data_IF_971113690396
#
_entry.id   IF_971113690396
#
_cell.length_a   1.000
_cell.length_b   1.000
_cell.length_c   1.000
_cell.angle_alpha   90.00
_cell.angle_beta   90.00
_cell.angle_gamma   90.00
#
_symmetry.space_group_name_H-M   'P 1'
#
loop_
_entity.id
_entity.type
_entity.pdbx_description
1 polymer ?
#
# COMPACT_ATOMS: atom_id res chain seq x y z
N UNK A 1 47.87 17.95 9.63
CA UNK A 1 46.54 16.76 9.74
C UNK A 1 46.42 15.88 9.08
N UNK A 2 46.72 14.20 9.09
CA UNK A 2 46.45 13.78 7.85
C UNK A 2 45.25 13.14 8.25
N UNK A 3 44.14 13.20 7.44
CA UNK A 3 42.86 12.79 7.19
C UNK A 3 43.20 11.64 6.55
N UNK A 4 42.92 10.14 7.73
CA UNK A 4 42.48 8.90 7.47
C UNK A 4 41.09 9.01 6.73
N UNK A 5 41.51 8.04 5.36
CA UNK A 5 40.05 7.72 5.32
C UNK A 5 39.30 6.12 5.69
N UNK A 6 38.36 6.34 5.80
CA UNK A 6 37.28 6.27 6.31
C UNK A 6 37.31 4.58 5.28
N UNK A 7 37.62 3.33 5.74
CA UNK A 7 37.60 1.87 5.67
C UNK A 7 36.17 1.88 5.31
N UNK A 8 36.13 1.69 3.21
CA UNK A 8 35.04 0.53 2.63
C UNK A 8 34.58 -0.39 3.47
N UNK A 9 33.23 -0.46 3.82
CA UNK A 9 33.25 -2.05 4.25
C UNK A 9 32.03 -2.32 3.29
N UNK A 10 32.95 -3.48 2.60
CA UNK A 10 32.35 -4.28 1.77
C UNK A 10 31.40 -5.13 1.63
N UNK A 11 31.32 -5.90 3.03
CA UNK A 11 30.57 -6.94 3.49
C UNK A 11 29.06 -5.97 4.24
N UNK A 12 29.07 -4.74 4.49
CA UNK A 12 27.89 -3.84 4.86
C UNK A 12 27.20 -4.18 3.60
N UNK A 13 28.29 -3.48 1.91
CA UNK A 13 27.48 -3.36 0.90
C UNK A 13 26.79 -4.50 0.12
N UNK A 14 27.30 -5.53 0.66
CA UNK A 14 27.27 -6.66 -0.14
C UNK A 14 25.68 -7.56 0.48
N UNK A 15 25.57 -7.48 2.13
CA UNK A 15 24.70 -7.43 2.33
C UNK A 15 23.30 -6.45 2.36
N UNK A 16 23.44 -5.31 1.78
CA UNK A 16 22.18 -4.32 1.37
C UNK A 16 22.16 -4.61 0.18
N UNK A 17 22.66 -5.03 -0.33
CA UNK A 17 22.55 -5.37 -1.95
C UNK A 17 21.83 -6.36 -1.87
N UNK A 18 21.73 -7.61 -1.19
CA UNK A 18 21.17 -8.76 -1.45
C UNK A 18 19.48 -8.63 -0.65
N UNK A 19 19.68 -7.36 0.20
CA UNK A 19 18.13 -7.51 0.74
C UNK A 19 17.52 -6.82 -0.19
N UNK A 20 18.05 -5.75 -1.31
CA UNK A 20 17.59 -4.89 -2.60
C UNK A 20 16.86 -6.05 -3.64
N UNK A 21 17.90 -6.88 -3.59
CA UNK A 21 17.66 -7.76 -4.83
C UNK A 21 16.21 -8.88 -4.24
N UNK A 22 16.34 -9.03 -3.07
CA UNK A 22 15.44 -9.95 -2.12
C UNK A 22 13.86 -8.93 -2.25
N UNK A 23 14.10 -8.22 -1.96
CA UNK A 23 12.91 -6.77 -2.11
C UNK A 23 12.20 -6.75 -3.40
N UNK A 24 13.17 -6.37 -4.79
CA UNK A 24 13.06 -6.22 -6.19
C UNK A 24 11.79 -7.46 -6.11
N UNK A 25 12.58 -8.89 -6.15
CA UNK A 25 12.35 -10.28 -6.64
C UNK A 25 10.34 -10.92 -5.76
N UNK A 26 10.67 -10.13 -4.56
CA UNK A 26 9.21 -10.21 -4.10
C UNK A 26 8.51 -9.43 -4.59
N UNK A 27 8.43 -7.75 -5.23
CA UNK A 27 7.73 -6.94 -5.40
C UNK A 27 7.40 -7.29 -6.91
N UNK A 28 8.36 -8.44 -7.56
CA UNK A 28 7.70 -9.19 -8.80
C UNK A 28 7.00 -9.90 -8.59
N UNK A 29 7.02 -10.88 -7.85
CA UNK A 29 6.10 -11.83 -7.54
C UNK A 29 5.11 -11.62 -6.66
N UNK A 30 4.57 -10.15 -5.73
CA UNK A 30 3.59 -10.31 -5.75
C UNK A 30 2.30 -9.37 -6.91
N UNK A 31 3.61 -8.86 -8.38
CA UNK A 31 2.69 -8.80 -9.44
C UNK A 31 1.95 -9.91 -9.68
N UNK A 32 1.25 -10.70 -9.19
CA UNK A 32 0.46 -11.21 -10.26
C UNK A 32 -0.54 -10.57 -11.08
N UNK A 33 -0.33 -10.82 -12.26
CA UNK A 33 -1.45 -10.04 -13.70
C UNK A 33 -1.60 -8.80 -13.57
N UNK A 34 -0.68 -8.16 -13.54
CA UNK A 34 -0.67 -6.35 -14.40
C UNK A 34 -0.77 -6.54 -15.82
N UNK A 35 -1.97 -6.59 -16.37
CA UNK A 35 -2.67 -5.64 -17.45
C UNK A 35 -1.72 -4.40 -17.69
N UNK A 36 -0.77 -3.90 -17.11
CA UNK A 36 -0.06 -2.77 -17.60
C UNK A 36 0.62 -3.08 -18.25
N UNK A 37 0.30 -2.73 -19.64
CA UNK A 37 1.35 -2.74 -20.83
C UNK A 37 1.67 -1.47 -20.89
N UNK A 38 2.89 -1.30 -20.82
CA UNK A 38 3.81 -0.11 -20.70
C UNK A 38 3.32 0.59 -22.71
N UNK A 39 2.68 1.83 -22.30
CA UNK A 39 2.44 2.62 -23.84
C UNK A 39 0.80 3.41 -23.87
N UNK A 40 0.24 2.88 -22.58
CA UNK A 40 -1.32 3.28 -22.12
C UNK A 40 -1.35 4.63 -21.40
N UNK A 41 -2.39 5.73 -22.17
CA UNK A 41 -2.38 7.04 -21.74
C UNK A 41 -3.17 6.77 -20.59
N UNK A 42 -3.03 5.77 -19.95
CA UNK A 42 -4.44 5.66 -18.93
C UNK A 42 -3.48 6.03 -17.34
N UNK A 43 -4.17 6.46 -16.48
CA UNK A 43 -3.44 6.77 -14.92
C UNK A 43 -3.54 5.40 -14.26
N UNK A 44 -2.26 5.37 -14.38
CA UNK A 44 -1.74 3.98 -13.65
C UNK A 44 -2.15 3.83 -11.97
N UNK A 45 -2.46 3.41 -11.29
CA UNK A 45 -2.98 3.32 -9.55
C UNK A 45 -2.11 2.65 -9.11
N UNK A 46 -1.36 2.85 -8.14
CA UNK A 46 -0.17 2.09 -7.38
C UNK A 46 -0.97 1.20 -6.62
N UNK A 47 -0.36 0.01 -6.60
CA UNK A 47 -0.82 -1.17 -5.87
C UNK A 47 -1.43 -0.62 -4.16
N UNK A 48 -0.37 0.33 -3.30
CA UNK A 48 -0.50 0.98 -2.20
C UNK A 48 -2.02 1.62 -2.26
N UNK A 49 -2.37 2.40 -3.07
CA UNK A 49 -3.91 2.99 -3.66
C UNK A 49 -4.52 2.23 -3.72
N UNK A 50 -4.79 0.73 -4.38
CA UNK A 50 -5.52 -0.15 -4.59
C UNK A 50 -6.01 -0.50 -3.70
N UNK A 51 -4.61 -1.59 -2.60
CA UNK A 51 -5.17 -1.40 -1.15
C UNK A 51 -5.89 -0.62 -0.16
N UNK A 52 -5.46 0.24 0.07
CA UNK A 52 -6.31 1.81 0.53
C UNK A 52 -7.60 1.76 -0.10
N UNK A 53 -7.75 1.74 -1.66
CA UNK A 53 -9.14 1.72 -1.42
C UNK A 53 -9.94 0.51 -1.25
N UNK A 54 -9.53 -0.81 -1.43
CA UNK A 54 -10.51 -2.15 -0.73
C UNK A 54 -10.45 -1.97 0.49
N UNK A 55 -9.88 -1.52 1.58
CA UNK A 55 -9.60 -1.13 3.56
C UNK A 55 -10.59 -0.30 3.09
N UNK A 56 -10.58 0.71 2.71
CA UNK A 56 -11.24 1.78 2.52
C UNK A 56 -13.03 1.71 1.90
N UNK A 57 -13.01 0.93 1.04
CA UNK A 57 -14.54 0.73 0.59
C UNK A 57 -15.35 -0.57 1.87
N UNK A 58 -14.65 -1.42 2.54
CA UNK A 58 -14.56 -2.14 3.66
C UNK A 58 -15.14 -1.33 4.51
N UNK A 59 -13.92 -0.76 5.49
CA UNK A 59 -14.81 0.23 6.58
C UNK A 59 -16.00 1.16 6.01
N UNK A 60 -16.48 1.89 4.80
CA UNK A 60 -17.54 2.45 4.38
C UNK A 60 -18.62 1.61 4.52
N UNK A 61 -18.56 0.01 4.41
CA UNK A 61 -20.11 -0.64 4.89
C UNK A 61 -20.14 -1.32 6.13
N UNK A 62 -18.83 -0.96 7.02
CA UNK A 62 -18.73 -1.83 8.63
C UNK A 62 -19.39 -0.21 9.85
N UNK A 63 -18.47 0.89 9.07
CA UNK A 63 -18.36 2.01 9.36
C UNK A 63 -17.10 1.83 10.64
N UNK A 64 -17.01 1.11 11.25
CA UNK A 64 -15.75 0.90 12.03
C UNK A 64 -15.04 -0.69 11.77
N UNK A 65 -13.97 -0.73 11.91
CA UNK A 65 -13.45 -2.58 12.26
C UNK A 65 -12.04 -2.02 12.81
N UNK A 66 -11.46 -3.27 13.46
CA UNK A 66 -10.26 -3.62 13.72
C UNK A 66 -8.95 -4.23 12.60
N UNK A 67 -7.64 -3.73 12.62
CA UNK A 67 -7.08 -4.35 11.64
C UNK A 67 -7.32 -5.81 11.65
N UNK A 68 -7.72 -6.62 12.33
CA UNK A 68 -7.98 -7.89 11.95
C UNK A 68 -8.85 -8.42 11.25
N UNK A 69 -9.78 -7.99 11.28
CA UNK A 69 -11.70 -7.95 10.80
C UNK A 69 -11.37 -7.48 9.79
N UNK A 70 -10.49 -6.36 9.46
CA UNK A 70 -10.07 -5.37 7.75
C UNK A 70 -9.55 -6.29 6.86
N UNK A 71 -8.28 -7.61 7.87
CA UNK A 71 -7.18 -8.07 7.35
C UNK A 71 -8.15 -9.22 7.02
N UNK A 72 -8.83 -10.11 7.38
CA UNK A 72 -10.17 -10.96 7.37
C UNK A 72 -10.45 -11.27 6.03
N UNK A 73 -11.30 -9.57 5.80
CA UNK A 73 -11.86 -9.28 4.72
C UNK A 73 -11.25 -9.35 3.94
N UNK A 74 -10.16 -8.07 3.22
CA UNK A 74 -9.63 -7.93 2.00
C UNK A 74 -8.49 -8.73 2.12
N UNK A 75 -8.36 -9.64 2.49
CA UNK A 75 -6.64 -10.45 2.36
C UNK A 75 -5.32 -9.41 2.40
N UNK A 76 -5.52 -8.37 2.48
CA UNK A 76 -4.18 -7.34 2.59
C UNK A 76 -3.31 -7.71 3.62
N UNK A 77 -2.40 -8.38 4.00
CA UNK A 77 -1.28 -8.53 4.47
C UNK A 77 -0.61 -7.12 5.82
N UNK A 78 -0.84 -6.42 4.86
CA UNK A 78 -0.21 -4.87 5.13
C UNK A 78 -1.49 -3.79 5.79
N UNK A 79 -2.42 -4.61 6.46
CA UNK A 79 -3.69 -3.81 6.57
C UNK A 79 -3.36 -2.64 7.78
N UNK A 80 -2.21 -3.40 8.88
CA UNK A 80 -1.72 -2.77 10.08
C UNK A 80 -1.05 -2.04 9.66
N UNK A 81 0.06 -1.87 8.99
CA UNK A 81 0.49 -0.64 8.31
C UNK A 81 0.38 0.14 7.57
N UNK A 82 -0.96 0.44 6.63
CA UNK A 82 -1.56 0.97 5.95
C UNK A 82 -1.76 1.80 6.75
N UNK A 83 -2.51 1.68 7.41
CA UNK A 83 -3.98 2.26 8.69
C UNK A 83 -3.20 3.17 9.74
N UNK A 84 -2.02 2.72 9.92
CA UNK A 84 -0.82 2.93 11.07
C UNK A 84 -0.20 4.36 10.38
N UNK A 85 0.29 4.05 8.75
CA UNK A 85 1.29 5.08 8.10
C UNK A 85 0.10 6.23 7.74
N UNK A 86 -1.00 5.92 6.77
CA UNK A 86 -2.36 6.62 6.54
C UNK A 86 -1.86 7.60 6.14
N UNK A 87 -1.04 7.56 5.46
CA UNK A 87 -0.34 8.73 4.64
C UNK A 87 -0.50 9.98 3.52
N UNK A 88 -2.47 9.79 3.55
CA UNK A 88 -3.18 10.50 2.59
C UNK A 88 -4.52 10.62 3.40
N UNK A 89 -4.56 10.43 4.37
CA UNK A 89 -5.02 10.46 5.64
C UNK A 89 -6.82 10.30 5.75
N UNK A 90 -6.64 9.07 4.77
CA UNK A 90 -7.90 8.27 4.64
C UNK A 90 -9.20 7.76 5.88
N UNK A 91 -8.31 7.24 6.87
CA UNK A 91 -8.53 6.73 7.98
C UNK A 91 -8.11 7.33 9.51
N UNK A 92 -9.34 7.06 10.35
CA UNK A 92 -9.28 7.56 11.51
C UNK A 92 -9.36 6.60 12.47
N UNK A 93 -8.70 6.46 13.47
CA UNK A 93 -8.70 5.69 14.87
C UNK A 93 -9.97 6.28 15.98
N UNK A 94 -11.05 5.65 15.78
CA UNK A 94 -12.16 5.90 16.63
C UNK A 94 -11.11 5.82 18.14
N UNK A 95 -11.19 4.40 18.49
CA UNK A 95 -10.34 3.48 19.91
C UNK A 95 -9.61 2.70 19.49
N UNK A 96 -8.66 2.06 20.86
CA UNK A 96 -7.31 1.47 20.70
C UNK A 96 -7.59 0.33 19.73
N UNK A 97 -7.05 -0.09 18.56
CA UNK A 97 -7.42 -1.12 17.60
C UNK A 97 -8.73 -0.58 16.74
N UNK A 98 -9.31 0.28 16.61
CA UNK A 98 -10.39 0.36 15.64
C UNK A 98 -10.37 1.48 14.96
N UNK A 99 -10.77 1.50 13.80
CA UNK A 99 -10.31 2.03 12.84
C UNK A 99 -11.72 2.39 11.78
N UNK A 100 -11.89 3.63 11.69
CA UNK A 100 -12.85 4.36 10.29
C UNK A 100 -12.50 4.70 9.07
N UNK A 101 -13.47 5.29 8.36
CA UNK A 101 -13.39 6.29 6.96
C UNK A 101 -13.38 7.41 7.87
N UNK A 102 -12.46 8.27 7.33
CA UNK A 102 -12.57 9.56 7.92
C UNK A 102 -13.92 10.42 6.38
N UNK A 103 -14.77 10.87 7.29
CA UNK A 103 -16.27 11.54 6.06
C UNK A 103 -16.00 12.17 4.68
N UNK A 104 -14.94 13.15 4.93
CA UNK A 104 -14.31 14.01 4.18
C UNK A 104 -13.92 13.15 2.92
N UNK A 105 -13.39 11.79 3.06
CA UNK A 105 -12.65 11.40 1.94
C UNK A 105 -13.85 10.38 1.39
N UNK A 106 -15.13 9.94 1.73
CA UNK A 106 -15.66 9.35 1.73
C UNK A 106 -15.90 9.14 -0.05
N UNK A 107 -16.29 10.35 -0.50
CA UNK A 107 -16.75 10.77 -2.22
C UNK A 107 -15.07 10.69 -3.21
N UNK A 108 -14.16 10.88 -2.00
CA UNK A 108 -12.60 10.56 -2.93
C UNK A 108 -12.62 9.09 -2.91
N UNK A 109 -12.83 8.15 -2.38
CA UNK A 109 -12.99 6.59 -2.45
C UNK A 109 -13.89 5.98 -3.21
N UNK A 110 -14.82 6.70 -3.33
CA UNK A 110 -15.98 6.07 -4.35
C UNK A 110 -15.65 6.14 -5.61
N UNK A 111 -15.06 7.56 -5.97
CA UNK A 111 -14.76 7.97 -7.88
C UNK A 111 -13.54 6.94 -7.97
N UNK A 112 -12.23 7.07 -7.04
CA UNK A 112 -11.47 6.02 -7.17
C UNK A 112 -11.62 4.74 -7.16
N UNK A 113 -12.92 4.12 -6.52
CA UNK A 113 -13.27 2.56 -6.53
C UNK A 113 -14.11 2.50 -8.11
N UNK A 114 -14.33 3.41 -8.07
CA UNK A 114 -14.92 3.36 -9.65
C UNK A 114 -14.04 3.04 -10.61
N UNK A 115 -12.98 4.24 -10.92
CA UNK A 115 -11.79 4.31 -11.38
C UNK A 115 -11.22 3.22 -11.61
N UNK A 116 -11.03 2.04 -10.73
CA UNK A 116 -10.40 1.02 -10.59
C UNK A 116 -10.87 -0.04 -11.48
N UNK A 117 -12.66 -0.42 -11.29
CA UNK A 117 -13.33 -1.22 -11.71
C UNK A 117 -13.45 -0.77 -13.20
N UNK A 118 -13.74 0.41 -13.57
CA UNK A 118 -13.56 0.94 -14.84
C UNK A 118 -12.65 0.46 -15.81
N UNK A 119 -11.94 0.41 -15.65
CA UNK A 119 -10.21 -0.18 -16.12
C UNK A 119 -10.10 -1.45 -15.86
N UNK A 120 -11.07 -2.23 -15.03
CA UNK A 120 -10.83 -3.84 -15.40
C UNK A 120 -11.73 -4.31 -16.13
N UNK A 121 -12.68 -3.73 -16.51
CA UNK A 121 -13.58 -4.39 -17.64
C UNK A 121 -13.63 -3.92 -19.16
N UNK A 122 -12.40 -3.72 -19.30
CA UNK A 122 -11.84 -3.16 -20.87
C UNK A 122 -10.73 -3.84 -21.17
#
# INVERSE_FOLDING_TARGET
MFLEVSVYDIARSKARNKKRKESILKEFSLRQYSKNIGGTKNKHITRYKEEVNEIAMYLISVSSASPKEIKSFTNIEKTSSILQKNYDGYFKRVERGIYCIDSSKIDEIKHMHQLIYKNKND
#
